data_IF_275358487904
#
_entry.id   IF_275358487904
#
_cell.length_a   1.000
_cell.length_b   1.000
_cell.length_c   1.000
_cell.angle_alpha   90.00
_cell.angle_beta   90.00
_cell.angle_gamma   90.00
#
_symmetry.space_group_name_H-M   'P 1'
#
loop_
_entity.id
_entity.type
_entity.pdbx_description
1 polymer ?
#
# COMPACT_ATOMS: atom_id res chain seq x y z
N UNK A 1 46.16 -2.39 -1.64
CA UNK A 1 45.60 -1.81 -1.45
C UNK A 1 44.05 -1.59 -1.41
N UNK A 2 43.24 -1.59 -0.26
CA UNK A 2 41.67 -2.03 -0.97
C UNK A 2 41.08 -1.07 -1.04
N UNK A 3 40.32 -0.36 -2.43
CA UNK A 3 39.61 0.32 -2.57
C UNK A 3 38.27 0.02 -1.97
N UNK A 4 37.57 0.52 -0.91
CA UNK A 4 36.46 0.72 -0.63
C UNK A 4 35.36 1.52 -1.18
N UNK A 5 34.52 0.87 -2.16
CA UNK A 5 33.40 1.32 -2.57
C UNK A 5 32.44 2.03 -1.26
N UNK A 6 31.73 3.38 -1.45
CA UNK A 6 30.97 3.28 -0.73
C UNK A 6 29.77 3.06 -0.79
N UNK A 7 29.14 2.44 0.03
CA UNK A 7 28.00 1.29 0.10
C UNK A 7 26.94 2.55 0.45
N UNK A 8 26.67 3.16 -0.72
CA UNK A 8 25.13 4.21 -0.98
C UNK A 8 24.14 3.09 -0.51
N UNK A 9 23.61 3.62 0.64
CA UNK A 9 22.42 2.75 1.15
C UNK A 9 21.18 2.99 0.29
N UNK A 10 20.82 1.71 -0.78
CA UNK A 10 20.03 1.86 -1.64
C UNK A 10 18.55 2.12 -0.64
N UNK A 11 18.36 3.62 -1.58
CA UNK A 11 17.43 3.90 -1.20
C UNK A 11 16.09 3.75 -2.04
N UNK A 12 15.18 3.08 -1.25
CA UNK A 12 13.67 2.14 -1.85
C UNK A 12 13.01 2.61 -2.89
N UNK A 13 13.77 3.21 -4.00
CA UNK A 13 12.83 3.92 -5.46
C UNK A 13 11.17 3.14 -5.10
N UNK A 14 10.56 3.69 -4.68
CA UNK A 14 9.64 3.05 -5.01
C UNK A 14 9.02 3.35 -6.46
N UNK A 15 8.61 2.47 -7.21
CA UNK A 15 7.94 1.99 -8.58
C UNK A 15 6.63 3.22 -8.19
N UNK A 16 6.42 3.45 -9.87
CA UNK A 16 5.51 3.76 -10.30
C UNK A 16 4.54 2.86 -10.89
N UNK A 17 3.24 3.35 -10.82
CA UNK A 17 2.15 2.20 -11.55
C UNK A 17 2.42 2.13 -12.81
N UNK A 18 2.88 2.85 -13.88
CA UNK A 18 2.98 3.29 -15.39
C UNK A 18 4.15 1.91 -15.56
N UNK A 19 5.49 1.90 -14.55
CA UNK A 19 6.36 1.57 -14.90
C UNK A 19 6.44 0.03 -14.35
N UNK A 20 5.32 -0.62 -13.32
CA UNK A 20 4.72 -1.85 -13.16
C UNK A 20 4.14 -2.56 -14.59
N UNK A 21 3.40 -1.66 -14.38
CA UNK A 21 3.05 -1.86 -15.92
C UNK A 21 3.96 -2.61 -17.53
N UNK A 22 4.29 -1.37 -17.56
CA UNK A 22 5.51 -1.32 -18.33
C UNK A 22 6.36 -3.23 -18.86
N UNK A 23 7.13 -3.37 -17.33
CA UNK A 23 7.70 -4.35 -17.17
C UNK A 23 6.44 -5.43 -17.39
N UNK A 24 5.83 -5.53 -16.78
CA UNK A 24 4.64 -6.66 -17.34
C UNK A 24 4.09 -7.01 -18.86
N UNK A 25 4.27 -5.65 -19.86
CA UNK A 25 3.58 -5.88 -21.01
C UNK A 25 4.95 -6.54 -21.91
N UNK A 26 6.34 -5.67 -21.58
CA UNK A 26 7.39 -5.95 -21.72
C UNK A 26 7.75 -8.08 -21.37
N UNK A 27 7.43 -8.47 -20.00
CA UNK A 27 7.30 -9.93 -20.16
C UNK A 27 6.34 -10.50 -20.96
N UNK A 28 4.97 -10.30 -21.06
CA UNK A 28 4.02 -10.44 -21.99
C UNK A 28 5.02 -10.39 -23.23
N UNK A 29 5.34 -9.78 -23.75
CA UNK A 29 6.05 -9.89 -25.40
C UNK A 29 7.00 -11.00 -25.37
N UNK A 30 7.95 -12.02 -24.37
CA UNK A 30 8.48 -12.63 -24.62
C UNK A 30 9.86 -12.07 -24.17
N UNK A 31 10.20 -11.02 -23.17
CA UNK A 31 11.54 -10.60 -23.52
C UNK A 31 11.50 -11.33 -22.01
N UNK A 32 13.04 -11.32 -21.57
CA UNK A 32 13.99 -12.17 -20.43
C UNK A 32 13.61 -10.85 -19.51
N UNK A 33 13.60 -11.43 -17.78
CA UNK A 33 13.67 -10.40 -17.17
C UNK A 33 15.52 -9.48 -17.63
N UNK A 34 16.31 -10.32 -17.39
CA UNK A 34 17.44 -9.57 -17.54
C UNK A 34 17.32 -8.04 -18.64
N UNK A 35 16.66 -8.76 -19.52
CA UNK A 35 16.29 -7.37 -20.44
C UNK A 35 15.85 -6.37 -20.39
N UNK A 36 14.72 -6.68 -20.10
CA UNK A 36 13.78 -5.58 -19.21
C UNK A 36 14.08 -4.73 -18.32
N UNK A 37 15.51 -5.33 -17.02
CA UNK A 37 16.14 -4.67 -16.56
C UNK A 37 17.00 -3.78 -16.61
N UNK A 38 17.94 -4.08 -18.22
CA UNK A 38 18.82 -3.40 -18.78
C UNK A 38 17.97 -1.94 -19.22
N UNK A 39 16.85 -2.34 -19.92
CA UNK A 39 16.21 -1.90 -20.83
C UNK A 39 15.64 -0.19 -19.97
N UNK A 40 15.11 -0.90 -18.77
CA UNK A 40 14.17 0.52 -17.64
C UNK A 40 15.29 0.71 -16.78
N UNK A 41 16.32 0.23 -16.26
CA UNK A 41 17.53 0.79 -15.68
C UNK A 41 17.43 0.08 -14.26
N UNK A 42 16.49 -0.97 -14.16
CA UNK A 42 15.72 -1.50 -13.08
C UNK A 42 16.47 -2.96 -12.61
N UNK A 43 16.94 -3.32 -11.63
CA UNK A 43 17.37 -4.46 -10.89
C UNK A 43 16.97 -5.50 -11.59
N UNK A 44 17.89 -6.60 -12.11
CA UNK A 44 16.84 -8.00 -12.18
C UNK A 44 15.61 -8.37 -11.18
N UNK A 45 15.97 -8.52 -9.70
CA UNK A 45 15.28 -8.81 -8.51
C UNK A 45 13.70 -8.25 -8.67
N UNK A 46 13.86 -6.74 -8.91
CA UNK A 46 12.90 -5.73 -8.52
C UNK A 46 11.96 -6.82 -10.38
N UNK A 47 12.34 -7.13 -11.18
CA UNK A 47 11.87 -7.34 -12.23
C UNK A 47 11.19 -8.72 -11.87
N UNK A 48 11.88 -9.60 -11.47
CA UNK A 48 11.19 -11.11 -10.93
C UNK A 48 9.98 -10.56 -10.14
N UNK A 49 10.08 -9.88 -9.19
CA UNK A 49 9.17 -9.47 -8.04
C UNK A 49 7.97 -9.07 -8.59
N UNK A 50 8.01 -7.77 -9.52
CA UNK A 50 7.15 -7.62 -10.30
C UNK A 50 6.29 -8.40 -11.01
N UNK A 51 6.90 -9.11 -11.49
CA UNK A 51 6.39 -10.23 -12.87
C UNK A 51 5.38 -11.26 -11.57
N UNK A 52 6.39 -11.57 -10.15
CA UNK A 52 5.44 -12.86 -9.64
C UNK A 52 4.78 -12.41 -8.89
N UNK A 53 4.19 -11.09 -8.42
CA UNK A 53 3.39 -9.97 -8.36
C UNK A 53 1.70 -9.96 -9.15
N UNK A 54 1.96 -10.25 -10.48
CA UNK A 54 1.71 -9.81 -11.59
C UNK A 54 -0.14 -9.97 -11.28
N UNK A 55 -0.63 -11.09 -11.29
CA UNK A 55 -2.18 -11.33 -10.81
C UNK A 55 -2.45 -10.80 -9.80
N UNK A 56 -2.02 -10.22 -8.82
CA UNK A 56 -2.69 -9.46 -7.48
C UNK A 56 -2.25 -7.49 -8.16
N UNK A 57 -1.08 -7.63 -9.00
CA UNK A 57 -1.08 -6.39 -9.14
C UNK A 57 -2.43 -6.00 -10.27
N UNK A 58 -2.54 -6.76 -11.26
CA UNK A 58 -3.88 -6.56 -12.11
C UNK A 58 -5.09 -6.81 -11.70
N UNK A 59 -5.02 -6.99 -10.68
CA UNK A 59 -6.96 -7.44 -9.81
C UNK A 59 -6.68 -6.27 -9.30
N UNK A 60 -5.85 -5.80 -8.70
CA UNK A 60 -5.86 -4.97 -7.83
C UNK A 60 -5.61 -3.10 -8.84
N UNK A 61 -5.28 -3.24 -9.81
CA UNK A 61 -5.55 -2.27 -10.86
C UNK A 61 -7.00 -2.05 -11.52
N UNK A 62 -7.49 -3.03 -12.06
CA UNK A 62 -9.15 -3.60 -12.45
C UNK A 62 -9.79 -3.32 -11.25
N UNK A 63 -10.06 -3.37 -9.55
CA UNK A 63 -10.65 -2.85 -8.59
C UNK A 63 -9.84 -1.00 -8.19
N UNK A 64 -9.32 -0.60 -8.68
CA UNK A 64 -8.86 0.87 -8.10
C UNK A 64 -9.51 1.43 -9.26
N UNK A 65 -10.17 2.61 -8.91
CA UNK A 65 -10.73 3.86 -9.61
C UNK A 65 -9.78 4.41 -10.12
N UNK A 66 -9.99 5.16 -11.82
CA UNK A 66 -8.46 5.58 -12.38
C UNK A 66 -7.97 6.92 -12.02
N UNK A 67 -8.19 7.32 -11.31
CA UNK A 67 -7.45 8.95 -10.20
C UNK A 67 -6.75 8.32 -9.28
N UNK A 68 -6.13 7.78 -8.86
CA UNK A 68 -4.97 7.36 -7.62
C UNK A 68 -4.01 7.18 -8.53
N UNK A 69 -2.79 7.81 -9.41
CA UNK A 69 -2.19 7.18 -10.16
C UNK A 69 -0.81 6.49 -9.45
N UNK A 70 -0.24 7.67 -8.10
CA UNK A 70 0.93 7.64 -7.26
C UNK A 70 1.09 6.31 -6.83
N UNK A 71 -0.03 5.73 -5.66
CA UNK A 71 0.29 4.20 -5.05
C UNK A 71 -1.08 4.03 -4.82
N UNK A 72 -1.16 2.42 -5.62
CA UNK A 72 -1.82 1.35 -5.43
C UNK A 72 -1.89 1.15 -3.70
N UNK A 73 -2.11 1.65 -2.72
CA UNK A 73 -2.02 0.79 -1.35
C UNK A 73 -3.61 0.87 -1.66
N UNK A 74 -3.80 -0.86 -1.48
CA UNK A 74 -5.39 -1.24 -0.81
C UNK A 74 -6.33 -0.40 0.09
N UNK A 75 -7.17 0.64 -0.44
CA UNK A 75 -7.41 1.50 1.26
C UNK A 75 -8.83 0.31 1.52
N UNK A 76 -8.46 -0.55 2.70
CA UNK A 76 -8.96 -1.46 3.62
C UNK A 76 -10.36 -0.58 3.78
N UNK A 77 -11.71 -1.24 2.98
CA UNK A 77 -12.90 -0.81 3.92
C UNK A 77 -12.76 -0.67 5.38
N UNK A 78 -12.35 -1.19 6.04
CA UNK A 78 -12.14 -1.18 7.49
C UNK A 78 -11.60 0.25 7.74
N UNK A 79 -10.21 0.47 7.41
CA UNK A 79 -9.34 2.02 7.67
C UNK A 79 -10.07 2.64 6.81
N UNK A 80 -11.40 3.23 5.48
CA UNK A 80 -11.53 3.89 5.42
C UNK A 80 -12.91 4.21 6.36
N UNK A 81 -13.91 3.43 7.10
CA UNK A 81 -14.85 3.84 8.14
C UNK A 81 -14.16 3.80 9.19
N UNK A 82 -12.96 3.53 9.63
CA UNK A 82 -12.40 3.98 11.01
C UNK A 82 -11.97 5.16 10.55
N UNK A 83 -11.45 5.77 9.51
CA UNK A 83 -11.42 7.09 9.42
C UNK A 83 -11.98 8.36 9.85
N UNK A 84 -13.66 7.84 9.03
CA UNK A 84 -14.56 8.48 9.19
C UNK A 84 -15.18 8.75 10.19
N UNK A 85 -15.18 7.65 11.17
CA UNK A 85 -15.26 7.93 13.03
C UNK A 85 -14.04 8.64 13.64
N UNK A 86 -13.08 8.72 13.09
CA UNK A 86 -12.03 9.35 14.15
C UNK A 86 -11.89 10.91 13.28
N UNK A 87 -12.75 11.05 12.27
CA UNK A 87 -12.47 12.51 11.74
C UNK A 87 -13.99 13.47 12.84
N UNK A 88 -15.12 12.23 12.64
CA UNK A 88 -16.18 13.31 14.05
C UNK A 88 -15.66 13.62 15.42
N UNK A 89 -14.76 12.80 15.50
CA UNK A 89 -14.18 12.69 16.84
C UNK A 89 -13.16 13.81 17.18
N UNK A 90 -12.36 13.80 15.57
CA UNK A 90 -11.33 15.41 15.63
C UNK A 90 -12.01 16.32 15.81
N UNK A 91 -12.71 16.35 15.03
CA UNK A 91 -13.54 17.62 14.94
C UNK A 91 -14.42 18.03 16.28
N UNK A 92 -14.75 17.25 17.08
CA UNK A 92 -16.17 17.23 18.54
C UNK A 92 -14.85 17.62 19.04
N UNK A 93 -13.52 16.84 19.43
CA UNK A 93 -13.01 17.67 20.20
C UNK A 93 -12.07 19.18 20.15
N UNK A 94 -12.16 19.28 18.72
CA UNK A 94 -11.31 20.77 18.33
C UNK A 94 -12.88 21.61 17.91
N UNK A 95 -13.78 21.26 18.64
CA UNK A 95 -15.03 22.09 18.78
C UNK A 95 -14.91 22.70 20.53
N UNK A 96 -14.32 21.54 20.95
CA UNK A 96 -14.33 21.67 22.83
C UNK A 96 -12.95 22.53 23.26
N UNK A 97 -12.37 23.11 21.87
CA UNK A 97 -10.55 23.11 22.16
C UNK A 97 -9.75 22.63 22.95
N UNK A 98 -10.16 21.37 22.64
CA UNK A 98 -8.85 20.28 23.57
C UNK A 98 -7.96 20.31 22.33
N UNK A 99 -6.75 20.85 22.74
CA UNK A 99 -5.47 20.18 21.71
C UNK A 99 -5.30 19.15 21.86
N UNK A 100 -5.67 18.34 20.53
CA UNK A 100 -4.87 16.87 20.37
C UNK A 100 -3.55 17.05 19.89
N UNK A 101 -2.34 15.91 20.20
CA UNK A 101 -1.37 15.69 20.26
C UNK A 101 -1.61 14.32 19.27
N UNK A 102 -0.72 14.24 18.19
CA UNK A 102 -0.30 13.06 17.18
C UNK A 102 -1.00 11.48 18.16
N UNK A 103 -0.03 11.56 18.88
CA UNK A 103 -0.15 10.62 20.12
C UNK A 103 -1.76 10.03 20.39
N UNK A 104 -2.11 10.63 20.88
CA UNK A 104 -3.80 10.65 21.15
C UNK A 104 -4.81 10.35 20.58
N UNK A 105 -4.55 10.80 18.62
CA UNK A 105 -4.87 10.89 17.69
C UNK A 105 -4.69 9.04 17.28
N UNK A 106 -3.62 8.82 17.41
CA UNK A 106 -2.79 7.35 16.99
C UNK A 106 -3.34 6.26 17.86
N UNK A 107 -3.48 6.78 19.19
CA UNK A 107 -4.24 5.71 20.02
C UNK A 107 -5.76 5.40 19.78
N UNK A 108 -6.02 6.48 19.30
CA UNK A 108 -7.58 6.74 19.34
C UNK A 108 -7.62 5.99 17.90
N UNK A 109 -6.89 6.05 16.82
CA UNK A 109 -7.21 5.28 15.68
C UNK A 109 -7.01 3.85 15.86
N UNK A 110 -5.97 3.33 16.59
CA UNK A 110 -5.64 2.13 17.09
C UNK A 110 -6.98 1.25 17.60
N UNK A 111 -7.50 1.79 18.80
CA UNK A 111 -8.49 1.56 19.57
C UNK A 111 -10.04 1.18 18.62
N UNK A 112 -10.04 2.10 17.69
CA UNK A 112 -11.21 1.90 16.47
C UNK A 112 -11.03 1.05 15.83
N UNK A 113 -9.76 0.53 15.21
CA UNK A 113 -9.26 -0.37 14.48
C UNK A 113 -9.73 -1.53 15.17
N UNK A 114 -9.06 -1.54 16.51
CA UNK A 114 -9.13 -3.14 16.91
C UNK A 114 -11.02 -3.18 17.24
N UNK A 115 -11.54 -2.52 16.95
CA UNK A 115 -12.92 -2.70 18.02
C UNK A 115 -13.49 -3.01 16.80
N UNK A 116 -13.01 -2.38 15.48
CA UNK A 116 -14.21 -2.46 14.16
C UNK A 116 -13.78 -3.86 13.78
N UNK A 117 -12.50 -4.12 14.13
CA UNK A 117 -11.72 -5.55 13.48
C UNK A 117 -12.35 -6.32 14.39
N UNK A 118 -13.09 -6.58 15.29
CA UNK A 118 -13.33 -7.49 16.75
C UNK A 118 -14.40 -7.98 16.29
N UNK A 119 -15.38 -6.79 15.61
CA UNK A 119 -16.95 -6.99 15.48
C UNK A 119 -17.39 -7.69 13.87
N UNK A 120 -16.46 -7.80 13.12
CA UNK A 120 -15.97 -8.27 12.06
C UNK A 120 -15.99 -9.83 12.10
N UNK A 121 -15.19 -10.16 13.21
CA UNK A 121 -15.01 -11.61 13.62
C UNK A 121 -16.01 -12.07 14.25
N UNK A 122 -16.81 -11.51 14.88
CA UNK A 122 -17.99 -11.48 15.73
C UNK A 122 -19.33 -12.07 14.76
N UNK A 123 -19.38 -11.15 13.58
CA UNK A 123 -20.46 -11.48 12.83
C UNK A 123 -20.79 -12.89 11.66
N UNK A 124 -19.06 -12.71 11.80
CA UNK A 124 -19.12 -14.41 11.21
C UNK A 124 -19.31 -15.65 12.20
N UNK A 125 -19.48 -15.93 13.25
CA UNK A 125 -20.12 -16.82 13.77
C UNK A 125 -21.25 -16.66 14.40
N UNK A 126 -22.53 -15.87 14.33
CA UNK A 126 -23.40 -15.61 14.69
C UNK A 126 -24.24 -16.53 13.26
N UNK A 127 -24.44 -16.40 12.00
CA UNK A 127 -24.96 -16.98 11.24
C UNK A 127 -24.79 -18.50 10.74
N UNK A 128 -24.69 -19.00 12.25
CA UNK A 128 -24.76 -20.69 12.27
C UNK A 128 -25.87 -21.10 13.23
N UNK A 129 -27.11 -20.69 13.64
CA UNK A 129 -28.00 -20.81 14.40
C UNK A 129 -29.79 -20.24 14.26
#
# INVERSE_FOLDING_TARGET
MASSRPNEKKSRTSLSLEEKLHMIRLSESGMSNTEIGRRLGIVRQTVSQVIMSKEKFLKEVRNATPTNTKRIRQRCSLIADMEKILTVWIEDQTSRNIPLSQDIIQFKALALFNTMKAKRGQEASEDKS
#
